data_IF_086690685959
#
_entry.id   IF_086690685959
#
_cell.length_a   1.000
_cell.length_b   1.000
_cell.length_c   1.000
_cell.angle_alpha   90.00
_cell.angle_beta   90.00
_cell.angle_gamma   90.00
#
_symmetry.space_group_name_H-M   'P 1'
#
loop_
_entity.id
_entity.type
_entity.pdbx_description
1 polymer ?
#
# COMPACT_ATOMS: atom_id res chain seq x y z
N UNK A 1 7.77 13.86 22.39
CA UNK A 1 7.24 15.17 21.57
C UNK A 1 7.63 15.62 20.24
N UNK A 2 8.65 15.08 19.41
CA UNK A 2 9.39 15.69 17.76
C UNK A 2 8.61 14.33 17.77
N UNK A 3 8.46 12.97 17.93
CA UNK A 3 8.07 12.13 17.01
C UNK A 3 6.50 12.32 16.71
N UNK A 4 5.86 12.65 17.41
CA UNK A 4 4.05 13.18 17.31
C UNK A 4 4.13 14.08 16.60
N UNK A 5 5.09 15.05 16.42
CA UNK A 5 5.40 16.03 15.21
C UNK A 5 4.83 15.32 13.83
N UNK A 6 6.55 14.50 13.61
CA UNK A 6 6.23 13.37 12.26
C UNK A 6 4.94 13.18 12.20
N UNK A 7 3.68 12.46 12.98
CA UNK A 7 2.78 11.72 12.49
C UNK A 7 1.59 12.75 12.76
N UNK A 8 1.63 14.45 13.47
CA UNK A 8 1.35 15.32 12.93
C UNK A 8 1.14 15.62 11.34
N UNK A 9 2.15 16.29 10.96
CA UNK A 9 2.54 16.53 9.59
C UNK A 9 2.12 15.69 8.69
N UNK A 10 1.91 14.27 8.98
CA UNK A 10 1.97 13.91 7.91
C UNK A 10 0.04 13.57 7.77
N UNK A 11 -0.63 14.04 8.92
CA UNK A 11 -2.01 13.99 8.66
C UNK A 11 -2.57 15.61 8.22
N UNK A 12 -1.77 16.46 8.35
CA UNK A 12 -1.97 17.54 7.56
C UNK A 12 -1.79 17.47 6.45
N UNK A 13 -0.85 16.34 6.02
CA UNK A 13 -0.61 16.24 4.33
C UNK A 13 -1.76 15.34 3.59
N UNK A 14 -2.63 14.59 4.30
CA UNK A 14 -3.85 13.65 3.98
C UNK A 14 -4.85 15.28 4.11
N UNK A 15 -4.87 15.33 5.23
CA UNK A 15 -6.59 16.39 5.08
C UNK A 15 -6.01 17.89 4.71
N UNK A 16 -5.03 18.08 3.89
CA UNK A 16 -4.66 19.17 2.63
C UNK A 16 -5.44 18.67 1.94
N UNK A 17 -4.94 17.66 1.23
CA UNK A 17 -5.25 16.60 -0.03
C UNK A 17 -6.74 16.49 -0.04
N UNK A 18 -7.69 15.88 1.11
CA UNK A 18 -8.75 15.66 1.55
C UNK A 18 -10.05 17.01 0.95
N UNK A 19 -9.03 18.56 1.30
CA UNK A 19 -9.29 19.65 1.27
C UNK A 19 -9.71 20.01 -0.14
N UNK A 20 -8.42 19.92 -0.56
CA UNK A 20 -8.43 19.85 -2.39
C UNK A 20 -9.49 19.32 -2.65
N UNK A 21 -10.02 17.89 -2.55
CA UNK A 21 -10.60 17.08 -3.40
C UNK A 21 -12.11 17.86 -3.29
N UNK A 22 -12.51 18.82 -2.13
CA UNK A 22 -13.71 19.61 -1.90
C UNK A 22 -13.39 20.78 -2.56
N UNK A 23 -12.58 21.34 -2.63
CA UNK A 23 -12.55 22.81 -3.52
C UNK A 23 -11.08 22.34 -4.57
N UNK A 24 -11.15 21.59 -5.62
CA UNK A 24 -10.48 21.64 -6.53
C UNK A 24 -9.86 22.97 -7.32
N UNK A 25 -10.68 23.74 -7.26
CA UNK A 25 -9.96 25.19 -8.44
C UNK A 25 -9.56 26.15 -7.30
N UNK A 26 -10.07 26.10 -6.40
CA UNK A 26 -9.34 27.37 -5.46
C UNK A 26 -8.35 26.71 -4.79
N UNK A 27 -7.97 25.62 -4.20
CA UNK A 27 -6.66 24.82 -3.56
C UNK A 27 -5.70 23.51 -4.26
N UNK A 28 -5.40 24.29 -5.98
CA UNK A 28 -5.20 23.19 -6.59
C UNK A 28 -3.77 22.58 -6.45
N UNK A 29 -3.00 23.61 -5.31
CA UNK A 29 -1.47 23.42 -5.28
C UNK A 29 -1.56 22.04 -3.79
N UNK A 30 -2.74 21.67 -3.11
CA UNK A 30 -2.41 20.78 -2.58
C UNK A 30 -3.01 19.44 -3.03
N UNK A 31 -3.74 19.11 -4.27
CA UNK A 31 -4.38 18.20 -4.97
C UNK A 31 -2.94 16.99 -4.65
N UNK A 32 -1.55 16.96 -4.23
CA UNK A 32 -0.66 16.21 -4.65
C UNK A 32 -0.25 15.67 -3.08
N UNK A 33 -0.51 16.39 -2.22
CA UNK A 33 -0.52 16.78 -0.58
C UNK A 33 -0.35 14.74 -0.28
N UNK A 34 -1.18 13.95 -0.26
CA UNK A 34 -1.79 12.87 0.01
C UNK A 34 -0.58 11.99 0.09
N UNK A 35 0.21 12.55 -1.80
CA UNK A 35 1.26 11.49 -1.67
C UNK A 35 2.77 12.17 -1.02
N UNK A 36 2.73 13.43 -0.45
CA UNK A 36 3.58 13.77 0.20
C UNK A 36 3.24 13.10 1.47
N UNK A 37 1.77 12.54 1.79
CA UNK A 37 1.87 11.81 3.52
C UNK A 37 2.16 10.70 3.04
N UNK A 38 1.72 9.76 2.13
CA UNK A 38 2.20 8.82 1.81
C UNK A 38 4.07 8.61 1.42
N UNK A 39 4.80 9.43 1.34
CA UNK A 39 6.19 9.36 1.03
C UNK A 39 6.77 9.38 2.89
N UNK A 40 6.45 10.27 3.08
CA UNK A 40 6.63 10.94 4.68
C UNK A 40 6.67 9.60 5.74
N UNK A 41 5.41 8.63 5.60
CA UNK A 41 4.88 7.60 6.36
C UNK A 41 5.98 6.54 5.71
N UNK A 42 6.06 5.91 4.46
CA UNK A 42 7.00 5.37 3.93
C UNK A 42 8.44 5.29 4.19
N UNK A 43 8.72 6.68 4.43
CA UNK A 43 10.46 6.98 4.90
C UNK A 43 10.62 6.59 6.05
N UNK A 44 9.66 7.13 6.79
CA UNK A 44 9.97 6.84 8.25
C UNK A 44 9.76 5.60 8.66
N UNK A 45 8.88 4.73 8.36
CA UNK A 45 8.67 3.65 8.38
C UNK A 45 9.70 2.40 7.77
N UNK A 46 10.51 2.95 6.91
CA UNK A 46 11.67 2.12 5.94
C UNK A 46 13.06 2.82 7.16
N UNK A 47 13.41 3.94 6.96
CA UNK A 47 14.65 4.57 7.80
C UNK A 47 14.43 4.55 9.42
N UNK A 48 13.78 4.80 10.12
CA UNK A 48 13.56 4.91 11.74
C UNK A 48 12.38 4.20 11.93
N UNK A 49 12.06 3.08 11.86
CA UNK A 49 10.89 1.94 12.00
C UNK A 49 10.77 2.19 14.02
N UNK A 50 12.28 2.35 13.90
CA UNK A 50 12.03 1.83 15.84
C UNK A 50 11.85 3.19 16.36
N UNK A 51 12.02 4.70 15.97
CA UNK A 51 11.69 5.61 16.77
C UNK A 51 10.35 5.90 16.40
N UNK A 52 10.22 5.87 15.15
CA UNK A 52 8.42 6.20 14.44
C UNK A 52 7.31 5.37 16.10
N UNK A 53 7.49 4.17 15.64
CA UNK A 53 7.18 3.40 17.06
C UNK A 53 7.11 3.67 18.33
N UNK A 54 8.15 3.95 18.57
CA UNK A 54 8.92 4.48 20.51
C UNK A 54 8.07 5.34 21.44
N UNK A 55 7.31 6.51 20.04
CA UNK A 55 6.27 7.12 20.85
C UNK A 55 4.90 6.38 21.36
N UNK A 56 4.51 5.14 20.55
CA UNK A 56 3.46 4.60 20.80
C UNK A 56 3.54 3.40 22.01
N UNK A 57 4.67 2.97 22.00
CA UNK A 57 4.56 1.60 22.89
C UNK A 57 5.28 1.73 24.12
N UNK A 58 5.29 1.52 25.28
CA UNK A 58 5.82 1.11 26.49
C UNK A 58 6.84 -0.15 27.01
N UNK A 59 7.86 -0.10 26.87
CA UNK A 59 9.07 -0.84 27.42
C UNK A 59 9.72 -1.09 26.79
N UNK A 60 10.57 -2.69 26.77
CA UNK A 60 11.27 -2.87 25.41
C UNK A 60 11.00 -3.17 24.31
N UNK A 61 11.42 -2.09 23.09
CA UNK A 61 11.41 -2.57 22.08
C UNK A 61 12.26 -2.89 21.29
N UNK A 62 12.52 -4.00 20.84
CA UNK A 62 13.48 -5.04 19.89
C UNK A 62 13.50 -4.72 18.27
N UNK A 63 14.62 -4.81 18.00
CA UNK A 63 14.80 -4.73 16.79
C UNK A 63 13.88 -5.58 15.85
N UNK A 64 13.45 -6.73 15.94
CA UNK A 64 12.51 -7.48 14.99
C UNK A 64 10.48 -6.87 15.65
N UNK A 65 10.59 -5.97 16.17
CA UNK A 65 9.48 -4.80 15.45
C UNK A 65 9.64 -4.14 15.15
N UNK A 66 10.87 -3.67 15.32
CA UNK A 66 11.13 -2.52 13.71
C UNK A 66 11.18 -2.65 12.43
N UNK A 67 12.15 -4.16 12.85
CA UNK A 67 11.51 -4.74 11.11
C UNK A 67 10.64 -5.34 10.61
N UNK A 68 9.39 -6.01 11.58
CA UNK A 68 8.06 -6.05 10.95
C UNK A 68 7.20 -5.10 10.44
N UNK A 69 7.71 -3.96 11.34
CA UNK A 69 6.99 -2.66 11.08
C UNK A 69 7.08 -1.86 9.73
N UNK A 70 9.25 -1.89 9.00
CA UNK A 70 9.23 -1.45 7.77
C UNK A 70 8.54 -2.23 6.92
N UNK A 71 7.65 -3.63 6.74
CA UNK A 71 7.26 -3.90 5.80
C UNK A 71 5.57 -3.02 5.74
N UNK A 72 5.44 -2.56 6.14
CA UNK A 72 4.48 -1.13 5.71
C UNK A 72 4.82 0.01 5.05
N UNK A 73 6.51 0.36 5.08
CA UNK A 73 6.54 1.13 4.36
C UNK A 73 6.51 0.89 2.92
N UNK A 74 6.67 -0.62 2.04
CA UNK A 74 6.68 -0.56 0.68
C UNK A 74 5.52 0.01 -0.42
N UNK A 75 4.26 -0.30 0.97
CA UNK A 75 2.90 0.05 -0.05
C UNK A 75 2.70 1.86 0.43
N UNK A 76 2.95 2.09 1.12
CA UNK A 76 3.21 3.61 1.26
C UNK A 76 4.17 4.34 0.30
N UNK A 77 5.46 4.16 -0.10
CA UNK A 77 6.37 4.57 -1.24
C UNK A 77 5.43 4.08 -2.44
N UNK A 78 5.27 2.37 -2.95
CA UNK A 78 4.59 2.52 -4.09
C UNK A 78 3.44 3.32 -4.46
N UNK A 79 2.51 3.80 -3.36
CA UNK A 79 1.30 4.51 -3.12
C UNK A 79 1.65 5.98 -3.60
N UNK A 80 2.68 6.72 -3.39
CA UNK A 80 3.37 7.29 -3.30
C UNK A 80 3.65 7.92 -4.95
N UNK A 81 4.58 6.99 -5.28
CA UNK A 81 5.19 6.82 -6.65
C UNK A 81 3.99 7.23 -7.30
N UNK A 82 2.85 6.11 -7.30
CA UNK A 82 1.49 5.76 -8.24
C UNK A 82 1.30 7.49 -8.40
N UNK A 83 0.80 7.90 -7.21
CA UNK A 83 -0.17 9.37 -6.94
C UNK A 83 1.02 10.51 -7.78
N UNK A 84 2.28 10.90 -7.46
CA UNK A 84 3.09 11.75 -8.23
C UNK A 84 3.44 11.06 -9.67
N UNK A 85 2.92 10.05 -10.08
CA UNK A 85 2.48 9.68 -11.77
C UNK A 85 1.49 10.97 -12.68
N UNK A 86 2.32 11.47 -13.84
CA UNK A 86 0.88 12.36 -14.43
C UNK A 86 -0.07 11.61 -14.27
N UNK A 87 -0.16 10.16 -14.68
CA UNK A 87 -1.09 9.24 -14.62
C UNK A 87 -2.15 8.78 -13.28
N UNK A 88 -1.57 9.31 -12.23
CA UNK A 88 -2.08 8.88 -10.88
C UNK A 88 -2.91 9.73 -10.50
N UNK A 89 -3.70 11.28 -10.83
CA UNK A 89 -4.67 11.48 -10.83
C UNK A 89 -5.24 12.41 -12.17
N UNK A 90 -7.11 12.30 -12.33
CA UNK A 90 -7.48 12.27 -11.12
C UNK A 90 -7.68 10.31 -11.12
N UNK A 91 -7.54 9.97 -9.83
CA UNK A 91 -7.74 8.82 -9.58
C UNK A 91 -9.28 8.18 -10.13
N UNK A 92 -9.46 6.74 -10.69
CA UNK A 92 -10.40 6.23 -10.72
C UNK A 92 -11.41 5.76 -9.49
N UNK A 93 -12.42 6.13 -9.38
CA UNK A 93 -13.21 5.41 -7.55
C UNK A 93 -13.23 4.52 -7.43
N UNK A 94 -12.55 3.00 -8.14
CA UNK A 94 -12.39 1.81 -7.20
C UNK A 94 -10.84 1.62 -6.97
N UNK A 95 -10.11 2.65 -7.33
CA UNK A 95 -8.92 2.81 -6.49
C UNK A 95 -8.63 3.58 -5.55
N UNK A 96 -9.93 4.88 -5.19
CA UNK A 96 -10.23 5.14 -3.87
C UNK A 96 -10.65 4.89 -3.32
N UNK A 97 -11.87 3.86 -3.76
CA UNK A 97 -12.11 3.07 -2.57
C UNK A 97 -11.24 1.31 -2.46
N UNK A 98 -10.32 1.13 -2.95
CA UNK A 98 -9.19 0.04 -2.48
C UNK A 98 -7.86 0.76 -1.79
N UNK A 99 -7.95 1.92 -1.73
CA UNK A 99 -7.15 3.35 -0.97
C UNK A 99 -8.19 3.53 0.73
N UNK A 100 -8.78 3.14 0.57
CA UNK A 100 -9.98 3.73 1.39
C UNK A 100 -10.39 2.69 2.40
N UNK A 101 -10.46 1.25 1.55
CA UNK A 101 -10.74 -0.09 2.53
C UNK A 101 -9.11 -0.57 3.15
N UNK A 102 -8.31 -0.26 2.58
CA UNK A 102 -6.91 -0.88 3.06
C UNK A 102 -6.80 0.16 4.27
N UNK A 103 -6.85 1.13 4.18
CA UNK A 103 -6.96 2.56 5.54
C UNK A 103 -7.63 2.14 6.41
N UNK A 104 -9.03 1.98 6.34
CA UNK A 104 -9.99 1.43 6.99
C UNK A 104 -9.55 0.01 7.58
N UNK A 105 -9.44 -0.92 7.27
CA UNK A 105 -8.19 -2.29 7.68
C UNK A 105 -7.32 -2.24 8.55
N UNK A 106 -6.12 -1.21 7.60
CA UNK A 106 -5.39 -0.82 8.67
C UNK A 106 -5.68 -0.08 10.31
N UNK A 107 -6.59 1.08 9.88
CA UNK A 107 -7.15 1.66 11.50
C UNK A 107 -7.89 0.55 12.10
N UNK A 108 -8.27 -0.37 11.48
CA UNK A 108 -9.33 -1.21 12.49
C UNK A 108 -8.27 -2.27 12.85
N UNK A 109 -7.41 -2.91 12.22
CA UNK A 109 -6.62 -3.82 13.48
C UNK A 109 -5.76 -3.13 14.00
N UNK A 110 -4.93 -1.97 14.05
CA UNK A 110 -4.87 -1.31 14.84
C UNK A 110 -5.47 -0.66 16.11
N UNK A 111 -6.34 -0.51 16.13
CA UNK A 111 -7.52 -0.40 17.09
C UNK A 111 -8.28 -1.52 17.81
N UNK A 112 -8.09 -2.60 17.20
CA UNK A 112 -8.21 -3.80 17.42
C UNK A 112 -7.29 -4.47 18.47
N UNK A 113 -6.33 -3.98 18.08
CA UNK A 113 -4.80 -4.68 18.81
C UNK A 113 -5.09 -3.86 20.15
N UNK A 114 -5.07 -2.34 20.06
CA UNK A 114 -5.17 -1.37 21.20
C UNK A 114 -6.35 -1.84 22.28
N UNK A 115 -7.09 -2.30 22.03
CA UNK A 115 -8.58 -3.12 22.75
C UNK A 115 -7.94 -4.23 23.45
N UNK A 116 -7.38 -4.91 22.79
CA UNK A 116 -6.95 -6.45 23.02
C UNK A 116 -5.97 -6.48 24.07
N UNK A 117 -4.54 -5.00 24.07
CA UNK A 117 -3.85 -5.31 25.01
C UNK A 117 -4.41 -4.78 26.49
N UNK A 118 -5.47 -3.78 25.86
CA UNK A 118 -5.77 -2.89 27.32
C UNK A 118 -7.08 -3.83 28.68
N UNK A 119 -7.37 -5.15 27.52
CA UNK A 119 -8.24 -6.22 28.41
C UNK A 119 -7.62 -6.75 29.10
N UNK A 120 -6.56 -7.79 27.96
CA UNK A 120 -5.88 -9.21 28.49
C UNK A 120 -4.68 -8.10 28.63
N UNK A 121 -3.98 -8.79 30.10
CA UNK A 121 -2.79 -8.70 30.23
C UNK A 121 -1.79 -9.41 29.89
N UNK A 122 -0.88 -8.56 29.06
CA UNK A 122 -0.59 -9.43 28.08
C UNK A 122 0.88 -9.56 28.30
N UNK A 123 1.74 -10.55 28.10
CA UNK A 123 3.26 -10.16 28.49
C UNK A 123 3.98 -9.49 27.01
N UNK A 124 4.70 -8.43 26.89
CA UNK A 124 5.30 -7.52 26.15
C UNK A 124 5.36 -6.55 26.40
N UNK A 125 5.52 -5.38 25.48
CA UNK A 125 5.16 -3.89 25.61
C UNK A 125 3.67 -3.85 25.43
N UNK A 126 3.45 -2.79 26.33
CA UNK A 126 2.25 -2.00 26.82
C UNK A 126 1.90 -1.07 25.54
N UNK A 127 1.37 -0.72 25.24
CA UNK A 127 0.67 0.33 24.33
C UNK A 127 0.84 2.03 25.63
N UNK A 128 1.36 2.64 24.47
CA UNK A 128 1.49 4.10 25.07
C UNK A 128 0.26 5.05 24.80
N UNK A 129 0.06 5.82 26.29
CA UNK A 129 -1.40 7.04 25.75
C UNK A 129 -1.06 7.62 24.62
N UNK A 130 -0.26 7.61 23.38
CA UNK A 130 -0.28 8.32 22.60
C UNK A 130 -0.89 7.30 20.94
N UNK A 131 -0.47 5.80 21.57
CA UNK A 131 -0.68 4.91 20.41
C UNK A 131 -1.71 5.15 19.82
N UNK A 132 -2.81 4.98 20.28
CA UNK A 132 -4.30 5.64 19.35
C UNK A 132 -4.55 7.02 18.99
N UNK A 133 -3.99 7.65 19.58
CA UNK A 133 -3.97 9.30 18.85
C UNK A 133 -2.83 8.66 17.30
N UNK A 134 -1.79 8.41 17.54
CA UNK A 134 -1.02 8.17 16.41
C UNK A 134 -1.66 7.71 15.07
N UNK A 135 -2.69 6.68 15.83
CA UNK A 135 -3.14 5.65 14.59
C UNK A 135 -4.15 6.43 14.02
N UNK A 136 -4.75 7.88 14.99
CA UNK A 136 -5.57 8.20 14.17
C UNK A 136 -5.16 9.20 13.07
N UNK A 137 -3.64 9.67 13.54
CA UNK A 137 -3.08 11.20 12.70
C UNK A 137 -2.56 10.04 11.70
N UNK A 138 -2.22 9.30 11.51
CA UNK A 138 -1.38 8.23 10.41
C UNK A 138 -2.89 7.60 9.73
N UNK A 139 -3.64 6.55 10.32
CA UNK A 139 -4.48 5.66 9.30
C UNK A 139 -6.07 6.21 9.40
N UNK A 140 -5.68 6.86 10.06
CA UNK A 140 -7.51 7.80 10.48
C UNK A 140 -7.30 8.92 9.41
N UNK A 141 -6.15 9.70 9.50
CA UNK A 141 -6.19 10.78 8.64
C UNK A 141 -6.12 10.49 7.16
N UNK A 142 -5.31 9.06 6.62
CA UNK A 142 -5.11 8.54 5.40
C UNK A 142 -6.98 8.04 5.04
N UNK A 143 -7.49 7.63 6.19
CA UNK A 143 -9.11 7.08 5.49
C UNK A 143 -9.81 8.24 5.34
N UNK A 144 -9.80 9.34 5.79
CA UNK A 144 -10.62 10.78 5.53
C UNK A 144 -10.21 11.31 4.45
N UNK A 145 -9.13 10.95 3.78
CA UNK A 145 -8.69 11.84 2.93
C UNK A 145 -8.97 10.76 1.48
N UNK A 146 -9.23 9.48 1.39
CA UNK A 146 -9.45 8.43 0.69
C UNK A 146 -11.16 8.91 0.50
N UNK A 147 -12.20 8.48 1.45
CA UNK A 147 -13.53 8.65 1.82
C UNK A 147 -13.78 10.56 1.11
N UNK A 148 -13.36 11.49 1.15
CA UNK A 148 -13.64 12.80 1.29
C UNK A 148 -13.40 12.54 -0.37
N UNK A 149 -12.36 12.13 -0.78
CA UNK A 149 -12.04 11.68 -2.37
C UNK A 149 -13.16 11.43 -3.11
N UNK A 150 -13.16 10.15 -2.55
CA UNK A 150 -14.21 9.19 -3.10
C UNK A 150 -15.90 9.72 -3.15
N UNK A 151 -16.54 10.47 -2.02
CA UNK A 151 -17.55 11.15 -2.05
C UNK A 151 -17.34 12.40 -3.26
N UNK A 152 -16.37 12.88 -3.01
CA UNK A 152 -16.19 14.12 -4.11
C UNK A 152 -15.32 14.12 -5.67
N UNK A 153 -15.12 12.66 -5.95
CA UNK A 153 -15.19 12.59 -7.12
C UNK A 153 -16.22 12.36 -7.76
N UNK A 154 -16.40 12.81 -9.39
CA UNK A 154 -16.94 13.78 -9.91
C UNK A 154 -17.50 12.29 -11.05
N UNK A 155 -17.94 11.30 -11.26
CA UNK A 155 -17.46 10.88 -12.51
C UNK A 155 -19.37 10.63 -13.62
N UNK A 156 -19.10 11.23 -14.45
CA UNK A 156 -20.21 11.26 -15.34
C UNK A 156 -21.04 9.96 -16.20
N UNK A 157 -21.34 9.81 -16.28
CA UNK A 157 -22.12 8.49 -17.30
C UNK A 157 -21.58 8.35 -19.13
N UNK A 158 -20.86 9.76 -19.66
CA UNK A 158 -20.28 9.79 -20.84
C UNK A 158 -19.04 9.25 -20.23
N UNK A 159 -18.39 9.62 -19.22
CA UNK A 159 -16.56 9.40 -19.27
C UNK A 159 -16.57 7.64 -19.06
N UNK A 160 -17.76 7.06 -18.26
CA UNK A 160 -17.94 5.84 -18.47
C UNK A 160 -17.81 5.10 -19.81
N UNK A 161 -18.87 5.41 -20.72
CA UNK A 161 -18.80 5.22 -22.37
C UNK A 161 -17.67 5.28 -23.00
N UNK A 162 -17.27 6.82 -22.88
CA UNK A 162 -16.19 6.82 -23.40
C UNK A 162 -15.11 5.39 -23.46
N UNK A 163 -14.50 5.73 -21.92
CA UNK A 163 -13.50 4.35 -21.38
C UNK A 163 -14.17 3.33 -21.99
N UNK A 164 -15.22 2.84 -21.66
CA UNK A 164 -15.35 1.35 -22.48
C UNK A 164 -15.23 1.54 -24.17
N UNK A 165 -15.67 2.44 -24.80
CA UNK A 165 -15.50 2.55 -26.45
C UNK A 165 -13.71 2.58 -26.77
N UNK A 166 -13.15 3.24 -25.85
CA UNK A 166 -11.49 3.16 -25.96
C UNK A 166 -11.27 2.06 -26.00
N UNK A 167 -11.78 1.17 -24.53
CA UNK A 167 -11.34 -0.50 -24.47
C UNK A 167 -11.88 -1.17 -25.87
N UNK A 168 -12.74 -1.40 -25.80
CA UNK A 168 -13.53 -2.01 -26.87
C UNK A 168 -12.49 -1.71 -28.40
N UNK A 169 -12.45 -0.08 -28.78
CA UNK A 169 -11.44 -0.47 -29.67
C UNK A 169 -9.94 -0.77 -29.71
N UNK A 170 -9.64 -0.93 -28.26
CA UNK A 170 -7.82 -1.49 -28.31
C UNK A 170 -8.45 -2.48 -28.84
N UNK A 171 -9.24 -3.52 -28.40
CA UNK A 171 -9.46 -4.73 -29.05
C UNK A 171 -9.85 -5.25 -30.03
N UNK A 172 -10.86 -4.51 -30.40
CA UNK A 172 -10.93 -4.61 -31.56
C UNK A 172 -9.64 -4.06 -33.11
N UNK A 173 -8.99 -3.12 -32.78
CA UNK A 173 -7.64 -3.48 -33.43
C UNK A 173 -6.46 -4.15 -33.12
N UNK A 174 -6.95 -5.30 -32.42
CA UNK A 174 -5.55 -6.12 -31.77
C UNK A 174 -4.61 -5.99 -30.93
N UNK A 175 -4.80 -4.48 -30.51
CA UNK A 175 -3.77 -4.33 -29.67
C UNK A 175 -3.89 -4.48 -27.80
N UNK A 176 -5.21 -4.98 -27.88
CA UNK A 176 -5.47 -5.53 -26.17
C UNK A 176 -4.78 -6.96 -26.10
N UNK A 177 -4.32 -6.84 -25.18
CA UNK A 177 -3.10 -8.38 -24.26
C UNK A 177 -3.82 -8.89 -23.02
N UNK A 178 -4.36 -10.52 -23.44
CA UNK A 178 -4.58 -10.90 -22.75
C UNK A 178 -3.96 -11.55 -21.68
N UNK A 179 -2.28 -11.46 -22.04
CA UNK A 179 -1.53 -11.48 -20.87
C UNK A 179 -1.42 -10.39 -19.92
N UNK A 180 -1.38 -9.33 -20.03
CA UNK A 180 -1.67 -8.14 -18.99
C UNK A 180 -2.90 -8.38 -18.40
N UNK A 181 -3.96 -8.46 -18.78
CA UNK A 181 -5.20 -8.79 -18.19
C UNK A 181 -4.96 -10.21 -17.02
N UNK A 182 -4.36 -10.98 -17.79
CA UNK A 182 -4.01 -12.24 -16.77
C UNK A 182 -2.90 -12.15 -15.81
N UNK A 183 -2.38 -10.78 -16.15
CA UNK A 183 -1.21 -10.73 -15.00
C UNK A 183 -1.25 -9.87 -13.45
N UNK A 184 -2.57 -8.91 -14.10
CA UNK A 184 -3.59 -8.46 -13.12
C UNK A 184 -4.10 -9.25 -12.19
N UNK A 185 -5.19 -10.46 -12.76
CA UNK A 185 -5.70 -11.49 -11.82
C UNK A 185 -4.78 -12.21 -11.32
N UNK A 186 -3.31 -12.60 -11.55
CA UNK A 186 -1.88 -13.66 -10.57
C UNK A 186 -2.09 -12.41 -9.64
N UNK A 187 -1.40 -10.73 -10.12
CA UNK A 187 -0.83 -9.97 -8.93
C UNK A 187 -2.48 -9.86 -7.90
N UNK A 188 -3.49 -10.05 -8.43
CA UNK A 188 -4.45 -9.42 -7.66
C UNK A 188 -4.75 -10.69 -6.78
N UNK A 189 -4.36 -12.22 -7.59
CA UNK A 189 -4.81 -13.53 -6.69
C UNK A 189 -3.80 -13.36 -5.53
N UNK A 190 -2.42 -13.39 -5.65
CA UNK A 190 -1.55 -13.47 -5.33
C UNK A 190 -1.46 -12.97 -3.83
N UNK A 191 -1.65 -11.46 -4.06
CA UNK A 191 -1.95 -10.21 -3.07
C UNK A 191 -2.98 -10.68 -1.60
N UNK A 192 -4.54 -11.03 -2.38
CA UNK A 192 -5.24 -11.58 -1.91
C UNK A 192 -5.04 -12.76 -0.67
N UNK A 193 -4.28 -13.85 -1.50
CA UNK A 193 -4.13 -14.98 -0.28
C UNK A 193 -3.01 -14.24 0.44
N UNK A 194 -2.28 -13.34 0.03
CA UNK A 194 -1.15 -12.80 1.47
C UNK A 194 -2.05 -12.32 2.23
N UNK A 195 -2.71 -11.37 1.86
CA UNK A 195 -3.51 -10.73 2.87
C UNK A 195 -4.39 -11.85 3.88
N UNK A 196 -5.46 -12.74 2.93
CA UNK A 196 -5.74 -13.77 4.08
C UNK A 196 -4.90 -14.43 4.86
N UNK A 197 -3.47 -14.87 4.66
CA UNK A 197 -2.66 -15.86 5.07
C UNK A 197 -2.09 -14.91 6.13
N UNK A 198 -2.17 -13.68 6.20
CA UNK A 198 -1.96 -12.84 7.05
C UNK A 198 -2.65 -12.74 8.20
N UNK A 199 -3.81 -12.44 7.87
CA UNK A 199 -4.68 -12.03 8.48
C UNK A 199 -5.42 -13.15 9.57
N UNK A 200 -5.19 -14.19 8.91
CA UNK A 200 -6.54 -15.74 9.74
C UNK A 200 -4.60 -16.24 10.68
N UNK A 201 -3.42 -16.15 9.83
CA UNK A 201 -2.42 -17.21 10.43
C UNK A 201 -1.43 -16.62 11.24
N UNK A 202 -1.30 -14.99 11.44
CA UNK A 202 -0.18 -14.16 11.79
C UNK A 202 0.83 -14.98 12.94
N UNK A 203 0.06 -15.84 13.89
CA UNK A 203 1.15 -16.27 14.51
C UNK A 203 1.76 -17.68 14.04
N UNK A 204 1.06 -18.59 13.28
CA UNK A 204 1.63 -19.73 12.48
C UNK A 204 2.98 -19.34 11.68
N UNK A 205 2.78 -17.67 10.93
CA UNK A 205 3.88 -17.36 9.91
C UNK A 205 5.10 -17.03 10.61
N UNK A 206 4.64 -16.14 11.96
CA UNK A 206 5.70 -16.07 12.54
C UNK A 206 6.77 -16.69 13.36
N UNK A 207 6.21 -17.82 13.89
CA UNK A 207 6.62 -18.54 14.70
C UNK A 207 7.37 -19.54 13.57
N UNK A 208 7.14 -19.85 12.28
CA UNK A 208 7.42 -20.53 10.96
C UNK A 208 8.18 -19.96 10.97
N UNK A 209 8.75 -18.55 10.33
CA UNK A 209 9.58 -17.92 9.53
C UNK A 209 10.51 -17.10 10.67
N UNK A 210 10.36 -16.61 12.12
CA UNK A 210 11.67 -16.29 13.08
C UNK A 210 11.91 -16.94 13.84
N UNK A 211 13.48 -16.70 14.23
CA UNK A 211 13.98 -17.97 14.85
C UNK A 211 13.37 -17.85 16.48
N UNK A 212 13.37 -19.07 16.85
CA UNK A 212 12.83 -19.53 18.78
C UNK A 212 13.59 -18.56 19.64
N UNK A 213 14.80 -17.75 18.86
CA UNK A 213 15.38 -16.94 19.91
C UNK A 213 14.66 -15.29 20.76
N UNK A 214 13.81 -15.17 19.52
CA UNK A 214 12.77 -14.06 19.81
C UNK A 214 11.50 -14.13 20.23
N UNK A 215 11.01 -13.67 21.60
CA UNK A 215 9.40 -14.46 22.02
C UNK A 215 8.88 -13.07 21.51
N UNK A 216 7.91 -13.92 20.63
CA UNK A 216 6.81 -13.17 19.95
C UNK A 216 5.94 -12.65 20.87
N UNK A 217 5.27 -11.20 20.89
CA UNK A 217 4.02 -11.17 21.12
C UNK A 217 2.89 -10.24 20.48
N UNK A 218 2.01 -9.29 21.33
CA UNK A 218 1.20 -9.29 20.28
C UNK A 218 1.43 -8.08 19.24
N UNK A 219 2.31 -7.13 19.65
CA UNK A 219 2.71 -6.34 18.50
C UNK A 219 3.32 -6.86 17.20
N UNK A 220 3.92 -7.84 17.57
CA UNK A 220 4.54 -9.00 16.21
C UNK A 220 3.25 -9.17 15.38
N UNK A 221 2.51 -9.66 16.15
CA UNK A 221 1.16 -10.51 15.65
C UNK A 221 0.11 -9.26 14.62
N UNK A 222 0.48 -7.78 15.55
CA UNK A 222 0.02 -6.97 14.93
C UNK A 222 0.35 -6.11 13.43
N UNK A 223 1.66 -6.33 13.75
CA UNK A 223 2.51 -5.97 12.20
C UNK A 223 2.48 -6.87 11.34
N UNK A 224 2.17 -8.45 11.77
CA UNK A 224 2.02 -9.72 10.63
C UNK A 224 1.12 -9.07 10.35
N UNK A 225 -0.53 -8.80 10.68
CA UNK A 225 -1.84 -8.35 10.50
C UNK A 225 -1.96 -7.25 9.43
N UNK A 226 -0.77 -6.38 9.95
CA UNK A 226 -0.86 -5.05 8.89
C UNK A 226 -0.33 -5.03 7.72
N UNK A 227 0.52 -6.21 7.38
CA UNK A 227 1.28 -6.38 5.79
C UNK A 227 0.21 -7.08 5.14
N UNK A 228 -0.52 -7.99 5.90
CA UNK A 228 -1.85 -8.36 5.67
C UNK A 228 -2.63 -7.63 5.02
N UNK A 229 -3.10 -6.83 6.02
CA UNK A 229 -3.86 -5.28 5.67
C UNK A 229 -3.85 -4.37 4.25
N UNK A 230 -2.42 -3.98 4.12
CA UNK A 230 -1.89 -3.28 3.46
C UNK A 230 -1.76 -4.28 1.76
N UNK A 231 -1.50 -5.72 2.42
CA UNK A 231 -1.57 -6.49 0.85
C UNK A 231 -3.12 -6.70 -0.04
N UNK A 232 -4.03 -6.00 0.75
CA UNK A 232 -5.74 -5.77 -0.18
C UNK A 232 -5.78 -4.64 -0.93
N UNK A 233 -4.60 -3.70 -0.46
CA UNK A 233 -4.60 -2.46 -1.78
C UNK A 233 -4.43 -2.99 -3.03
N UNK A 234 -2.68 -3.42 -3.44
CA UNK A 234 -2.79 -4.51 -4.64
C UNK A 234 -3.90 -5.39 -4.81
N UNK A 235 -4.44 -6.46 -4.37
CA UNK A 235 -5.08 -7.20 -4.45
C UNK A 235 -6.81 -6.08 -4.98
N UNK A 236 -7.30 -5.58 -4.54
CA UNK A 236 -8.31 -4.99 -5.21
C UNK A 236 -8.05 -3.35 -6.03
N UNK A 237 -6.70 -2.67 -5.99
CA UNK A 237 -6.64 -2.17 -7.24
C UNK A 237 -6.46 -2.85 -8.88
N UNK A 238 -5.55 -3.88 -8.35
CA UNK A 238 -5.20 -5.43 -9.80
C UNK A 238 -6.30 -5.59 -10.70
N UNK A 239 -7.40 -5.87 -9.58
CA UNK A 239 -8.81 -6.29 -10.53
C UNK A 239 -9.77 -5.33 -10.88
N UNK A 240 -9.34 -4.17 -10.82
CA UNK A 240 -9.48 -2.87 -11.79
C UNK A 240 -8.59 -2.26 -12.30
N UNK A 241 -7.48 -2.69 -11.98
CA UNK A 241 -6.28 -1.69 -13.40
C UNK A 241 -6.48 -2.36 -14.57
N UNK A 242 -6.76 -3.36 -14.88
CA UNK A 242 -7.16 -4.04 -16.32
C UNK A 242 -8.03 -3.17 -16.47
N UNK A 243 -8.55 -2.70 -16.03
CA UNK A 243 -9.92 -2.03 -16.91
C UNK A 243 -9.21 -0.62 -17.67
N UNK A 244 -8.11 -0.30 -17.01
CA UNK A 244 -7.62 1.60 -16.72
C UNK A 244 -7.37 1.58 -18.17
N UNK A 245 -6.91 2.69 -18.73
CA UNK A 245 -6.16 3.31 -20.06
C UNK A 245 -4.89 2.47 -19.53
N UNK A 246 -4.29 1.95 -21.06
CA UNK A 246 -2.61 1.76 -20.80
C UNK A 246 -1.74 2.50 -20.12
N UNK A 247 -1.85 3.61 -20.22
CA UNK A 247 -0.25 4.53 -19.52
C UNK A 247 -0.87 4.74 -17.97
N UNK A 248 -1.87 4.38 -17.75
CA UNK A 248 -2.11 4.27 -16.03
C UNK A 248 -1.86 2.54 -15.45
N UNK A 249 -2.21 2.10 -16.30
CA UNK A 249 -1.76 0.02 -16.22
C UNK A 249 -0.18 0.37 -15.97
N UNK A 250 0.63 0.63 -16.49
CA UNK A 250 1.73 1.12 -16.75
C UNK A 250 2.45 1.50 -15.06
N UNK A 251 1.92 2.69 -15.01
CA UNK A 251 2.56 3.51 -13.90
C UNK A 251 1.96 2.56 -12.37
N UNK A 252 0.94 2.00 -12.87
CA UNK A 252 0.36 0.83 -11.33
C UNK A 252 1.21 -0.43 -11.45
N UNK A 253 2.05 -0.67 -12.49
CA UNK A 253 2.53 -1.72 -12.27
C UNK A 253 4.06 -1.26 -11.87
N UNK A 254 4.61 -0.07 -12.05
CA UNK A 254 5.37 0.72 -11.61
C UNK A 254 5.71 0.44 -10.02
N UNK A 255 4.24 0.98 -9.62
CA UNK A 255 3.73 0.72 -8.36
C UNK A 255 4.25 -0.30 -7.54
N UNK A 256 3.74 -1.52 -8.44
CA UNK A 256 4.07 -2.73 -7.82
C UNK A 256 5.31 -3.58 -7.74
N UNK A 257 5.82 -2.78 -8.76
CA UNK A 257 7.27 -3.17 -9.08
C UNK A 257 8.13 -2.80 -7.68
N UNK A 258 7.93 -1.55 -7.48
CA UNK A 258 8.45 -0.58 -6.29
C UNK A 258 8.35 -1.29 -4.79
N UNK A 259 7.00 -1.51 -4.30
CA UNK A 259 6.12 -2.47 -3.42
C UNK A 259 7.22 -3.56 -2.96
N UNK A 260 7.20 -4.50 -4.20
CA UNK A 260 7.87 -5.83 -4.47
C UNK A 260 9.07 -5.73 -3.94
N UNK A 261 9.99 -4.90 -5.12
CA UNK A 261 11.32 -4.88 -4.68
C UNK A 261 11.95 -4.37 -3.32
N UNK A 262 11.10 -3.60 -2.79
CA UNK A 262 11.45 -3.03 -1.15
C UNK A 262 10.99 -3.89 -0.19
N UNK A 263 10.32 -4.62 -0.55
CA UNK A 263 9.67 -6.75 0.10
C UNK A 263 10.81 -7.45 -0.01
N UNK A 264 11.06 -7.54 -0.92
CA UNK A 264 12.35 -8.25 -1.21
C UNK A 264 13.73 -7.72 -0.57
N UNK A 265 13.90 -6.47 -0.88
CA UNK A 265 15.49 -6.15 0.43
C UNK A 265 15.32 -6.28 1.47
N UNK A 266 13.80 -5.73 2.41
CA UNK A 266 13.44 -6.70 3.43
C UNK A 266 13.97 -8.04 4.20
N UNK A 267 13.55 -8.76 2.99
CA UNK A 267 13.75 -10.07 3.26
C UNK A 267 15.39 -10.12 3.08
N UNK A 268 16.19 -9.76 2.72
CA UNK A 268 17.77 -9.84 2.18
C UNK A 268 17.96 -9.19 3.17
N UNK A 269 17.22 -7.94 3.83
CA UNK A 269 17.94 -7.67 5.14
C UNK A 269 18.00 -8.22 6.58
N UNK A 270 16.53 -8.82 6.31
CA UNK A 270 16.56 -9.42 7.15
C UNK A 270 17.03 -10.84 7.62
N UNK A 271 17.52 -11.30 6.49
CA UNK A 271 18.15 -12.56 6.80
C UNK A 271 19.72 -12.13 6.56
N UNK A 272 20.14 -11.68 6.19
CA UNK A 272 21.50 -11.60 6.25
C UNK A 272 22.49 -10.13 7.40
N UNK A 273 21.70 -9.35 7.24
CA UNK A 273 21.92 -8.09 7.86
C UNK A 273 21.44 -8.39 9.85
N UNK A 274 19.85 -8.70 10.15
CA UNK A 274 19.65 -9.00 11.11
C UNK A 274 19.64 -10.11 11.78
N UNK A 275 19.45 -11.50 10.86
CA UNK A 275 19.99 -12.96 11.32
C UNK A 275 18.60 -13.09 12.35
N UNK A 276 17.32 -12.44 11.70
CA UNK A 276 16.12 -12.66 12.68
C UNK A 276 15.18 -13.61 12.44
N UNK A 277 15.55 -14.64 10.78
CA UNK A 277 14.73 -15.87 10.31
C UNK A 277 15.34 -17.10 10.59
N UNK A 278 14.41 -18.05 11.10
CA UNK A 278 14.89 -19.47 11.15
C UNK A 278 14.89 -20.03 9.22
N UNK A 279 15.52 -21.14 9.55
CA UNK A 279 15.75 -21.45 8.06
C UNK A 279 14.22 -21.68 7.05
N UNK A 280 12.86 -21.69 8.03
CA UNK A 280 11.88 -22.08 6.87
C UNK A 280 11.66 -20.80 6.34
N UNK A 281 12.38 -20.01 6.71
CA UNK A 281 11.90 -18.43 5.83
C UNK A 281 12.54 -18.49 4.15
N UNK A 282 13.38 -19.43 4.07
CA UNK A 282 13.86 -19.68 2.40
C UNK A 282 12.48 -19.51 1.20
N UNK A 283 11.32 -20.53 2.24
CA UNK A 283 9.88 -20.54 1.07
C UNK A 283 9.58 -19.22 0.87
N UNK A 284 9.23 -18.51 1.84
CA UNK A 284 8.95 -17.29 1.82
C UNK A 284 9.36 -16.29 0.98
N UNK A 285 10.73 -16.49 0.91
CA UNK A 285 12.09 -15.44 0.06
C UNK A 285 11.52 -15.64 -1.16
N UNK A 286 12.14 -16.97 -1.54
CA UNK A 286 11.84 -17.52 -2.99
C UNK A 286 10.73 -17.10 -3.65
N UNK A 287 9.41 -17.23 -2.69
CA UNK A 287 8.08 -16.67 -3.51
C UNK A 287 8.37 -15.52 -3.52
N UNK A 288 8.67 -14.42 -2.79
CA UNK A 288 9.35 -13.00 -2.40
C UNK A 288 9.68 -12.53 -3.86
N UNK A 289 11.17 -13.29 -4.43
CA UNK A 289 11.78 -13.45 -5.63
C UNK A 289 11.15 -13.70 -6.73
N UNK A 290 10.38 -14.66 -7.00
CA UNK A 290 9.88 -15.44 -8.01
C UNK A 290 8.31 -13.77 -8.80
N UNK A 291 7.40 -13.61 -7.18
CA UNK A 291 6.91 -12.60 -7.49
C UNK A 291 7.67 -11.71 -7.97
N UNK A 292 8.53 -10.96 -7.54
CA UNK A 292 9.67 -9.50 -7.86
C UNK A 292 9.59 -10.02 -9.71
N UNK A 293 10.21 -10.80 -9.92
CA UNK A 293 10.41 -11.47 -11.17
C UNK A 293 9.33 -11.12 -12.05
N UNK A 294 7.96 -11.71 -12.12
CA UNK A 294 6.90 -12.13 -12.33
C UNK A 294 6.23 -10.25 -12.56
N UNK A 295 6.50 -9.63 -11.53
CA UNK A 295 6.16 -7.76 -11.79
C UNK A 295 7.14 -7.25 -12.31
N UNK A 296 8.53 -7.81 -12.88
CA UNK A 296 9.79 -6.98 -13.74
C UNK A 296 8.76 -7.63 -15.12
N UNK A 297 8.74 -8.85 -15.59
CA UNK A 297 8.29 -9.30 -16.65
C UNK A 297 7.02 -8.35 -16.95
N UNK A 298 6.11 -8.53 -15.80
CA UNK A 298 4.48 -7.64 -16.33
C UNK A 298 4.88 -6.22 -16.86
N UNK A 299 5.64 -5.61 -15.89
CA UNK A 299 6.09 -4.30 -15.96
C UNK A 299 6.66 -3.80 -17.73
N UNK A 300 8.08 -4.65 -18.10
CA UNK A 300 8.88 -4.38 -19.36
C UNK A 300 7.71 -5.21 -20.42
N UNK A 301 6.93 -6.11 -20.48
CA UNK A 301 5.89 -6.53 -21.18
C UNK A 301 4.47 -5.20 -21.76
N UNK A 302 4.48 -4.51 -20.44
CA UNK A 302 3.48 -3.71 -20.73
C UNK A 302 3.84 -2.63 -20.84
N UNK A 303 4.92 -2.15 -20.87
CA UNK A 303 6.01 -0.79 -21.45
C UNK A 303 6.20 -0.79 -23.02
N UNK A 304 6.81 -2.19 -23.33
CA UNK A 304 7.26 -2.55 -24.63
C UNK A 304 5.83 -2.47 -25.58
N UNK A 305 4.88 -3.15 -25.49
CA UNK A 305 3.39 -3.33 -25.69
C UNK A 305 2.83 -2.53 -26.44
N UNK A 306 2.87 -1.47 -25.08
CA UNK A 306 2.03 0.04 -24.77
C UNK A 306 3.01 1.19 -24.97
N UNK A 307 3.70 0.99 -25.45
CA UNK A 307 4.93 2.26 -26.03
C UNK A 307 4.88 1.76 -27.45
N UNK A 308 4.37 1.50 -28.15
CA UNK A 308 4.09 1.33 -29.38
C UNK A 308 2.42 1.95 -29.97
N UNK A 309 1.59 2.07 -29.19
CA UNK A 309 0.52 2.38 -29.20
C UNK A 309 -0.13 3.80 -29.76
N UNK A 310 -0.82 4.17 -30.85
CA UNK A 310 -1.11 5.85 -31.20
C UNK A 310 -1.54 6.42 -30.02
N UNK A 311 -0.83 7.78 -30.13
CA UNK A 311 -1.49 9.20 -29.13
C UNK A 311 -2.95 8.82 -28.66
N UNK A 312 -3.76 8.56 -29.49
CA UNK A 312 -4.78 8.59 -29.42
C UNK A 312 -5.52 7.43 -28.64
N UNK A 313 -4.75 6.51 -28.22
CA UNK A 313 -5.21 5.12 -27.29
C UNK A 313 -4.31 5.17 -26.05
N UNK A 314 -2.91 5.86 -26.26
CA UNK A 314 -2.11 6.03 -24.93
C UNK A 314 -2.84 6.99 -23.95
N UNK A 315 -3.24 8.72 -24.29
CA UNK A 315 -3.37 9.46 -23.75
C UNK A 315 -5.47 9.63 -23.62
N UNK A 316 -5.34 11.08 -22.14
CA UNK A 316 -6.54 11.24 -22.02
C UNK A 316 -7.15 12.17 -23.02
N UNK A 317 -8.45 12.05 -23.18
CA UNK A 317 -9.50 12.70 -23.60
C UNK A 317 -8.67 14.44 -23.65
N UNK A 318 -8.85 14.96 -24.42
CA UNK A 318 -8.45 16.64 -24.28
C UNK A 318 -8.83 17.46 -23.25
N UNK A 319 -7.94 17.62 -22.01
CA UNK A 319 -8.71 18.47 -20.97
C UNK A 319 -8.83 19.74 -21.74
N UNK A 320 -10.44 20.16 -22.12
CA UNK A 320 -10.88 21.60 -22.00
C UNK A 320 -10.15 21.68 -20.83
#
# INVERSE_FOLDING_TARGET
>A
MLWLFVHFTQCVCFLGSAISAIYPTKLPKLRNAASVGHLLVGTSLLLVPGQYLAITVQGSFNTLHAFLQAYSAPFHLGLAYFLLSPSGLPQQKPFVFAQAFCALMSLFTRLLTAWHLTEKSTRGLLISDHFILCSFLTDGAWLINEVVTLVTAKRTKQDEIDQMCKRTTLWLEGKGSFYLENAFYIDAAICLLTAFMHFAFPQHILKLVITSEYTLDSHHIMWCRMFGCLSLLPALCSLTARHLPPHVQIHYLGNRLITQVLIFVLNVFGHWALSIYSPNHISGFMISGFFMSFLFSSFYRANSHYQDLPESLRLKPKSF
#
